data_IF_783170237556
#
_entry.id   IF_783170237556
#
_cell.length_a   1.000
_cell.length_b   1.000
_cell.length_c   1.000
_cell.angle_alpha   90.00
_cell.angle_beta   90.00
_cell.angle_gamma   90.00
#
_symmetry.space_group_name_H-M   'P 1'
#
loop_
_entity.id
_entity.type
_entity.pdbx_description
1 polymer ?
#
# COMPACT_ATOMS: atom_id res chain seq x y z
N UNK A 1 -9.47 45.06 -25.33
CA UNK A 1 -9.89 44.28 -23.74
C UNK A 1 -8.65 43.17 -23.31
N UNK A 2 -8.50 43.54 -22.06
CA UNK A 2 -7.31 42.34 -21.70
C UNK A 2 -8.10 41.36 -20.99
N UNK A 3 -7.31 40.21 -20.71
CA UNK A 3 -8.14 39.17 -19.33
C UNK A 3 -8.77 38.43 -20.19
N UNK A 4 -7.86 37.39 -21.30
CA UNK A 4 -7.67 36.13 -21.54
C UNK A 4 -7.30 35.10 -20.27
N UNK A 5 -7.97 35.18 -19.49
CA UNK A 5 -8.03 34.50 -17.72
C UNK A 5 -7.46 32.83 -18.43
N UNK A 6 -6.04 32.90 -18.13
CA UNK A 6 -5.46 31.88 -17.96
C UNK A 6 -6.00 30.90 -16.73
N UNK A 7 -7.16 29.95 -17.16
CA UNK A 7 -8.22 29.11 -16.63
C UNK A 7 -6.76 28.16 -16.32
N UNK A 8 -5.94 28.34 -15.44
CA UNK A 8 -5.32 27.15 -14.98
C UNK A 8 -6.23 25.82 -14.62
N UNK A 9 -6.16 25.08 -16.08
CA UNK A 9 -6.69 23.94 -16.08
C UNK A 9 -6.15 22.81 -14.56
N UNK A 10 -6.53 22.71 -13.89
CA UNK A 10 -6.20 22.16 -12.22
C UNK A 10 -6.08 20.89 -13.08
N UNK A 11 -5.34 20.28 -12.89
CA UNK A 11 -4.99 18.53 -13.16
C UNK A 11 -5.62 18.04 -11.94
N UNK A 12 -6.61 17.60 -11.62
CA UNK A 12 -6.75 16.31 -10.23
C UNK A 12 -6.26 15.01 -10.54
N UNK A 13 -5.05 14.84 -9.83
CA UNK A 13 -4.12 13.32 -9.58
C UNK A 13 -5.06 12.85 -8.15
N UNK A 14 -5.01 11.83 -8.22
CA UNK A 14 -5.13 10.98 -6.88
C UNK A 14 -3.79 9.72 -6.81
N UNK A 15 -3.67 9.20 -5.69
CA UNK A 15 -3.16 7.62 -5.20
C UNK A 15 -3.59 6.83 -4.92
N UNK A 16 -3.05 5.90 -5.39
CA UNK A 16 -3.56 4.55 -4.68
C UNK A 16 -2.23 4.04 -3.96
N UNK A 17 -2.89 3.86 -2.50
CA UNK A 17 -1.41 3.31 -1.75
C UNK A 17 -1.82 1.77 -0.92
N UNK A 18 -0.88 1.23 -1.11
CA UNK A 18 -0.77 -0.20 -0.94
C UNK A 18 1.04 -0.15 0.69
N UNK A 19 -0.11 -0.83 2.03
CA UNK A 19 0.58 -0.86 3.19
C UNK A 19 0.88 -2.04 3.84
N UNK A 20 1.51 -2.81 3.71
CA UNK A 20 2.21 -4.05 4.81
C UNK A 20 2.85 -3.13 6.43
N UNK A 21 1.88 -4.18 7.33
CA UNK A 21 2.51 -3.95 8.68
C UNK A 21 2.19 -4.89 9.59
N UNK A 22 3.20 -4.57 10.73
CA UNK A 22 3.03 -5.68 11.61
C UNK A 22 4.92 -6.19 11.92
N UNK A 23 4.84 -7.20 13.21
CA UNK A 23 5.79 -7.02 14.37
C UNK A 23 6.64 -8.34 13.14
N UNK A 24 8.11 -8.08 12.95
CA UNK A 24 8.70 -8.56 12.03
C UNK A 24 9.26 -10.00 12.76
N UNK A 25 8.80 -11.27 12.77
CA UNK A 25 9.06 -12.39 13.31
C UNK A 25 10.73 -13.09 12.98
N UNK A 26 11.10 -14.14 13.11
CA UNK A 26 12.46 -14.66 12.70
C UNK A 26 12.46 -14.59 11.32
N UNK A 27 11.12 -15.30 10.61
CA UNK A 27 11.32 -15.37 9.24
C UNK A 27 10.97 -13.86 8.45
N UNK A 28 10.75 -12.64 8.93
CA UNK A 28 10.63 -12.03 8.12
C UNK A 28 11.86 -11.14 7.43
N UNK A 29 11.38 -10.85 6.21
CA UNK A 29 12.37 -10.26 5.72
C UNK A 29 11.58 -8.80 4.81
N UNK A 30 12.27 -7.96 4.60
CA UNK A 30 11.79 -6.34 3.90
C UNK A 30 11.30 -6.67 2.39
N UNK A 31 12.03 -7.94 1.95
CA UNK A 31 11.49 -8.59 0.81
C UNK A 31 10.02 -8.88 0.45
N UNK A 32 9.69 -9.36 1.56
CA UNK A 32 8.39 -9.97 2.02
C UNK A 32 7.25 -9.29 2.16
N UNK A 33 7.81 -7.96 3.54
CA UNK A 33 6.59 -6.86 3.34
C UNK A 33 6.43 -5.54 1.38
N UNK A 34 7.43 -5.78 1.50
CA UNK A 34 7.39 -4.79 0.06
C UNK A 34 6.57 -5.43 -0.83
N UNK A 35 6.60 -7.03 -0.98
CA UNK A 35 5.41 -7.67 -1.68
C UNK A 35 3.93 -7.92 -1.46
N UNK A 36 3.84 -7.14 -0.22
CA UNK A 36 3.03 -7.64 0.37
C UNK A 36 2.19 -5.91 0.27
N UNK A 37 2.97 -4.92 0.54
CA UNK A 37 2.48 -4.07 0.08
C UNK A 37 2.34 -3.50 -0.79
N UNK A 38 2.94 -4.17 -2.43
CA UNK A 38 2.55 -4.17 -3.76
C UNK A 38 1.32 -5.12 -3.91
N UNK A 39 1.22 -6.50 -3.16
CA UNK A 39 -0.14 -6.85 -3.38
C UNK A 39 -1.20 -5.64 -3.02
N UNK A 40 -1.24 -5.70 -1.56
CA UNK A 40 -2.48 -4.41 -1.34
C UNK A 40 -2.59 -2.97 -2.58
N UNK A 41 -1.22 -2.71 -3.14
CA UNK A 41 -1.42 -1.46 -4.04
C UNK A 41 -2.38 -2.04 -5.30
N UNK A 42 -1.99 -3.10 -4.97
CA UNK A 42 -2.48 -4.03 -6.83
C UNK A 42 -4.31 -3.95 -6.26
N UNK A 43 -4.33 -4.33 -5.10
CA UNK A 43 -5.83 -4.54 -4.47
C UNK A 43 -6.49 -2.94 -4.91
N UNK A 44 -5.81 -2.07 -4.46
CA UNK A 44 -6.10 -0.60 -4.58
C UNK A 44 -6.76 0.40 -5.90
N UNK A 45 -5.51 -0.29 -6.53
CA UNK A 45 -5.92 0.04 -7.72
C UNK A 45 -7.13 -0.95 -8.86
N UNK A 46 -7.50 -1.48 -8.02
CA UNK A 46 -8.07 -2.62 -8.82
C UNK A 46 -9.94 -2.03 -8.14
N UNK A 47 -9.67 -2.05 -6.84
CA UNK A 47 -11.04 -1.46 -6.06
C UNK A 47 -11.56 -0.14 -6.62
N UNK A 48 -11.01 0.16 -7.51
CA UNK A 48 -11.28 1.87 -7.80
C UNK A 48 -10.70 3.11 -7.57
N UNK A 49 -9.46 2.64 -7.26
CA UNK A 49 -8.25 3.64 -7.16
C UNK A 49 -8.33 4.82 -6.06
N UNK A 50 -7.87 5.91 -5.61
CA UNK A 50 -7.78 6.77 -4.72
C UNK A 50 -7.64 6.36 -3.40
N UNK A 51 -7.15 5.33 -3.07
CA UNK A 51 -7.83 4.28 -1.55
C UNK A 51 -6.20 3.94 -1.15
N UNK A 52 -6.42 3.38 0.04
CA UNK A 52 -5.70 2.39 1.29
C UNK A 52 -5.66 1.06 0.67
N UNK A 53 -5.08 0.05 0.34
CA UNK A 53 -5.32 -1.14 1.07
C UNK A 53 -4.16 -1.60 2.29
N UNK A 54 -4.48 -2.43 2.97
CA UNK A 54 -3.84 -2.94 3.89
C UNK A 54 -3.10 -4.18 4.07
N UNK A 55 -2.23 -4.68 4.38
CA UNK A 55 -1.57 -6.49 4.99
C UNK A 55 -1.37 -6.27 6.17
N UNK A 56 -1.89 -7.21 7.01
CA UNK A 56 -0.79 -7.35 8.25
C UNK A 56 0.12 -8.35 8.23
N UNK A 57 1.34 -8.54 8.15
CA UNK A 57 2.26 -9.57 8.21
C UNK A 57 2.28 -9.93 9.41
N UNK A 58 2.27 -11.24 9.35
CA UNK A 58 1.89 -11.87 11.05
C UNK A 58 3.80 -12.66 10.48
N UNK A 59 4.30 -12.09 11.65
CA UNK A 59 5.24 -12.55 12.25
C UNK A 59 5.32 -14.39 12.11
N UNK A 60 6.20 -15.38 11.92
CA UNK A 60 6.01 -16.64 11.99
C UNK A 60 5.81 -17.07 13.47
N UNK A 61 4.62 -17.42 13.70
CA UNK A 61 4.56 -18.29 14.89
C UNK A 61 5.95 -19.63 15.14
N UNK A 62 6.58 -19.08 16.13
CA UNK A 62 7.67 -20.30 16.33
C UNK A 62 6.26 -21.33 16.88
N UNK A 63 6.15 -22.35 16.48
CA UNK A 63 4.92 -23.29 16.82
C UNK A 63 6.36 -24.46 17.60
N UNK A 64 6.33 -23.73 19.42
CA UNK A 64 7.29 -24.79 20.01
C UNK A 64 6.26 -25.84 20.15
N UNK A 65 6.98 -26.85 19.53
CA UNK A 65 6.43 -28.31 19.50
C UNK A 65 7.03 -28.51 21.27
N UNK A 66 6.07 -28.93 21.72
CA UNK A 66 6.33 -29.79 23.06
C UNK A 66 7.38 -31.15 23.21
N UNK A 67 7.77 -31.34 23.45
CA UNK A 67 8.08 -33.20 23.66
C UNK A 67 8.43 -33.00 25.14
#
# INVERSE_FOLDING_TARGET
>A
SYHHKDQEDCIHLTVSIGLAYGLPGPDSSPARFLRLADQALYRAKHNGRNRLETVQANGGQHHTTNH
#
